data_IF_384853630366
#
_entry.id   IF_384853630366
#
_cell.length_a   1.000
_cell.length_b   1.000
_cell.length_c   1.000
_cell.angle_alpha   90.00
_cell.angle_beta   90.00
_cell.angle_gamma   90.00
#
_symmetry.space_group_name_H-M   'P 1'
#
loop_
_entity.id
_entity.type
_entity.pdbx_description
1 polymer ?
#
# COMPACT_ATOMS: atom_id res chain seq x y z
N UNK A 1 -1.64 -17.54 7.73
CA UNK A 1 -0.80 -18.02 8.41
C UNK A 1 0.25 -17.37 8.90
N UNK A 2 0.80 -17.40 10.60
CA UNK A 2 1.75 -16.64 11.21
C UNK A 2 2.93 -16.56 9.98
N UNK A 3 3.91 -16.88 9.29
CA UNK A 3 4.41 -16.34 8.60
C UNK A 3 4.09 -15.23 7.82
N UNK A 4 3.10 -15.62 7.10
CA UNK A 4 2.72 -14.53 6.28
C UNK A 4 1.90 -13.06 7.22
N UNK A 5 1.87 -13.25 8.09
CA UNK A 5 1.34 -12.59 9.83
C UNK A 5 2.69 -11.47 9.88
N UNK A 6 3.98 -12.17 10.04
CA UNK A 6 5.44 -11.71 10.47
C UNK A 6 5.41 -11.07 9.38
N UNK A 7 5.51 -11.36 8.36
CA UNK A 7 6.01 -10.73 6.58
C UNK A 7 5.55 -9.60 6.51
N UNK A 8 4.33 -8.97 6.71
CA UNK A 8 3.12 -8.50 6.74
C UNK A 8 3.27 -6.64 7.85
N UNK A 9 3.66 -7.39 8.80
CA UNK A 9 4.21 -6.46 10.24
C UNK A 9 5.43 -4.91 9.52
N UNK A 10 5.12 -4.10 10.12
CA UNK A 10 6.04 -3.12 9.94
C UNK A 10 7.54 -3.69 11.01
N UNK A 11 8.37 -3.75 9.79
CA UNK A 11 10.04 -4.40 10.76
C UNK A 11 10.99 -2.99 10.77
N UNK A 12 10.61 -1.82 10.20
CA UNK A 12 11.50 -0.50 10.52
C UNK A 12 11.94 -0.79 11.74
N UNK A 13 12.55 0.38 12.28
CA UNK A 13 12.86 0.50 13.50
C UNK A 13 12.29 1.68 14.27
N UNK A 14 11.66 1.08 15.61
CA UNK A 14 11.12 1.94 16.64
C UNK A 14 9.45 1.89 16.06
N UNK A 15 8.94 0.90 14.88
CA UNK A 15 7.96 1.15 14.11
C UNK A 15 7.71 2.55 13.57
N UNK A 16 8.51 3.10 13.00
CA UNK A 16 8.53 3.92 12.44
C UNK A 16 8.13 4.00 11.03
N UNK A 17 7.35 5.19 10.36
CA UNK A 17 7.10 4.71 9.06
C UNK A 17 8.10 4.71 7.95
N UNK A 18 7.90 5.29 6.30
CA UNK A 18 9.28 4.93 5.73
C UNK A 18 9.74 6.73 5.72
N UNK A 19 8.85 7.28 5.52
CA UNK A 19 8.61 8.77 5.92
C UNK A 19 10.05 9.16 6.88
N UNK A 20 9.88 8.77 8.34
CA UNK A 20 10.35 9.04 9.29
C UNK A 20 11.54 8.21 9.06
N UNK A 21 12.37 7.34 8.00
CA UNK A 21 13.39 7.15 7.81
C UNK A 21 14.36 8.26 6.81
N UNK A 22 13.57 9.27 6.69
CA UNK A 22 14.72 10.24 5.70
C UNK A 22 15.24 9.82 4.20
N UNK A 23 14.39 8.43 3.57
CA UNK A 23 14.87 7.90 2.66
C UNK A 23 14.09 8.81 1.63
N UNK A 24 14.86 9.05 0.72
CA UNK A 24 14.05 9.68 -0.79
C UNK A 24 13.65 8.84 -1.46
N UNK A 25 12.19 9.32 -2.09
CA UNK A 25 11.36 8.31 -2.60
C UNK A 25 11.35 8.91 -4.18
N UNK A 26 10.85 8.06 -4.65
CA UNK A 26 10.98 8.45 -6.01
C UNK A 26 9.39 7.97 -6.52
N UNK A 27 8.57 7.76 -6.22
CA UNK A 27 6.97 7.49 -6.04
C UNK A 27 6.34 8.01 -6.21
N UNK A 28 4.96 8.20 -7.13
CA UNK A 28 3.99 9.39 -6.75
C UNK A 28 2.78 9.01 -5.30
N UNK A 29 3.57 7.94 -4.20
CA UNK A 29 3.04 7.91 -3.20
C UNK A 29 3.84 8.26 -2.29
N UNK A 30 3.06 9.18 -1.22
CA UNK A 30 3.41 10.01 0.09
C UNK A 30 3.98 8.62 0.96
N UNK A 31 4.99 8.25 1.64
CA UNK A 31 5.32 7.23 2.44
C UNK A 31 4.98 7.76 3.97
N UNK A 32 4.06 8.82 4.27
CA UNK A 32 3.77 9.05 5.38
C UNK A 32 2.74 8.07 5.63
N UNK A 33 2.89 7.60 6.96
CA UNK A 33 2.36 6.32 7.82
C UNK A 33 2.00 4.94 6.95
N UNK A 34 3.22 4.44 6.45
CA UNK A 34 3.24 3.62 5.28
C UNK A 34 4.78 2.97 5.74
N UNK A 35 4.54 1.93 6.69
CA UNK A 35 6.01 1.39 7.25
C UNK A 35 6.40 0.36 6.16
N UNK A 36 7.30 -0.88 6.28
CA UNK A 36 7.74 -1.98 5.46
C UNK A 36 8.19 -3.31 6.42
N UNK A 37 7.24 -4.23 5.54
CA UNK A 37 7.51 -5.41 6.50
C UNK A 37 8.52 -6.21 5.42
N UNK A 38 8.56 -7.42 5.33
CA UNK A 38 9.12 -8.54 4.60
C UNK A 38 8.91 -8.82 2.72
N UNK A 39 8.79 -7.96 1.87
CA UNK A 39 8.63 -8.09 0.61
C UNK A 39 7.72 -6.87 0.01
N UNK A 40 7.03 -6.21 1.27
CA UNK A 40 5.94 -5.06 0.89
C UNK A 40 5.96 -4.10 2.08
N UNK A 41 5.42 -2.90 0.98
CA UNK A 41 4.71 -2.13 2.24
C UNK A 41 3.79 -2.41 2.79
N UNK A 42 3.85 -1.35 4.16
CA UNK A 42 2.31 -1.98 4.99
C UNK A 42 1.59 -0.24 5.96
N UNK A 43 0.85 -0.70 5.30
CA UNK A 43 -0.16 0.46 5.42
C UNK A 43 -0.33 0.75 7.52
N UNK A 44 0.31 1.29 7.85
CA UNK A 44 -0.29 1.77 9.46
C UNK A 44 -0.88 2.65 9.79
N UNK A 45 -1.08 3.79 8.91
CA UNK A 45 -1.81 4.67 9.01
C UNK A 45 -2.60 5.43 7.98
N UNK A 46 -3.64 5.18 7.12
CA UNK A 46 -4.45 5.30 5.94
C UNK A 46 -4.60 6.95 6.18
N UNK A 47 -4.89 7.62 6.98
CA UNK A 47 -5.29 8.96 7.31
C UNK A 47 -4.00 9.84 7.17
N UNK A 48 -2.85 9.03 7.82
CA UNK A 48 -1.75 10.29 7.55
C UNK A 48 -0.75 9.99 6.04
N UNK A 49 -1.22 8.61 5.70
CA UNK A 49 -0.80 8.35 4.26
C UNK A 49 -1.88 8.86 3.24
N UNK A 50 -2.99 9.69 3.59
CA UNK A 50 -3.73 10.18 2.58
C UNK A 50 -4.22 9.36 1.83
N UNK A 51 -4.71 7.82 1.86
CA UNK A 51 -4.96 7.23 1.04
C UNK A 51 -6.11 6.42 1.57
N UNK A 52 -7.16 5.55 0.83
CA UNK A 52 -8.43 4.64 1.14
C UNK A 52 -7.86 3.04 1.05
N UNK A 53 -7.66 2.83 2.90
CA UNK A 53 -7.28 1.84 2.85
C UNK A 53 -7.16 1.24 3.79
N UNK A 54 -7.05 -0.02 4.97
CA UNK A 54 -7.56 -0.62 6.06
C UNK A 54 -6.06 -0.51 6.41
N UNK A 55 -5.66 -0.72 7.63
CA UNK A 55 -4.62 -0.63 8.33
C UNK A 55 -4.61 -1.65 8.54
N UNK A 56 -2.96 -2.05 8.31
CA UNK A 56 -2.53 -3.58 7.91
C UNK A 56 -2.53 -3.76 6.24
N UNK A 57 -3.16 -3.32 5.17
CA UNK A 57 -2.98 -3.41 4.01
C UNK A 57 -1.32 -3.60 3.79
N UNK A 58 -0.89 -4.42 2.46
CA UNK A 58 0.34 -4.10 1.69
C UNK A 58 0.07 -4.64 0.78
N UNK A 59 1.30 -4.11 -0.01
CA UNK A 59 1.01 -3.72 -1.29
C UNK A 59 2.50 -3.10 -1.76
N UNK A 60 2.68 -3.39 -2.73
CA UNK A 60 4.20 -2.55 -3.30
C UNK A 60 4.11 -2.38 -5.03
N UNK A 61 4.86 -2.05 -5.86
CA UNK A 61 4.54 -1.60 -7.03
C UNK A 61 5.91 -1.71 -7.86
N UNK A 62 5.88 -1.98 -9.34
CA UNK A 62 7.15 -1.91 -10.35
C UNK A 62 7.17 -0.36 -11.42
N UNK A 63 8.46 -0.50 -11.71
CA UNK A 63 8.87 0.45 -12.54
C UNK A 63 7.75 1.23 -13.91
N UNK A 64 6.99 -0.18 -14.34
CA UNK A 64 6.42 -0.22 -15.36
C UNK A 64 4.89 0.25 -14.89
N UNK A 65 4.73 0.87 -13.64
CA UNK A 65 3.23 0.98 -12.90
C UNK A 65 2.90 -0.04 -13.09
N UNK A 66 3.34 -1.15 -12.48
CA UNK A 66 2.34 -2.75 -11.86
C UNK A 66 2.00 -2.21 -10.45
N UNK A 67 1.33 -3.22 -9.96
CA UNK A 67 0.72 -2.75 -8.54
C UNK A 67 0.15 -4.00 -8.23
N UNK A 68 0.23 -4.02 -6.89
CA UNK A 68 -1.07 -4.94 -6.26
C UNK A 68 -1.57 -4.69 -4.40
N UNK A 69 -2.05 -4.89 -4.09
CA UNK A 69 -2.32 -4.70 -3.34
C UNK A 69 -3.02 -6.11 -2.15
N UNK A 70 -3.11 -6.33 -1.32
CA UNK A 70 -4.14 -6.99 -0.55
C UNK A 70 -4.69 -6.53 0.84
N UNK A 71 -5.49 -6.39 0.86
CA UNK A 71 -6.22 -5.83 2.48
C UNK A 71 -7.07 -6.99 3.26
N UNK A 72 -6.80 -7.64 4.10
CA UNK A 72 -7.50 -8.32 4.74
C UNK A 72 -8.30 -8.26 5.51
N UNK A 73 -8.83 -7.19 5.66
CA UNK A 73 -9.25 -6.78 6.75
C UNK A 73 -10.40 -6.48 5.69
N UNK A 74 -10.59 -6.22 4.45
CA UNK A 74 -11.83 -6.28 3.33
C UNK A 74 -11.50 -7.53 2.65
N UNK A 75 -11.10 -8.49 2.96
CA UNK A 75 -11.20 -9.87 2.36
C UNK A 75 -10.98 -9.57 1.21
N UNK A 76 -9.88 -8.54 0.72
CA UNK A 76 -9.77 -8.62 -1.42
C UNK A 76 -8.21 -8.43 -1.37
N UNK A 77 -8.02 -8.62 -2.88
CA UNK A 77 -6.73 -8.11 -3.44
C UNK A 77 -6.92 -7.85 -4.81
N UNK A 78 -6.10 -6.49 -5.02
CA UNK A 78 -5.66 -6.20 -6.41
C UNK A 78 -4.33 -6.11 -6.66
N UNK A 79 -4.82 -6.81 -8.51
CA UNK A 79 -3.55 -7.07 -8.81
C UNK A 79 -3.85 -6.04 -10.30
N UNK A 80 -2.92 -4.94 -10.57
CA UNK A 80 -2.72 -4.37 -11.80
C UNK A 80 -1.61 -4.22 -12.95
N UNK A 81 -1.76 -4.39 -13.87
CA UNK A 81 -0.41 -5.03 -14.60
C UNK A 81 -0.74 -3.89 -15.93
N UNK A 82 0.47 -3.32 -16.21
CA UNK A 82 0.30 -2.52 -17.32
C UNK A 82 1.87 -2.37 -17.55
N UNK A 83 2.21 -1.06 -18.82
CA UNK A 83 3.54 -0.78 -19.30
C UNK A 83 3.53 0.41 -19.24
N UNK A 84 3.46 1.12 -18.29
CA UNK A 84 3.90 2.43 -18.23
C UNK A 84 4.94 3.05 -17.12
N UNK A 85 6.17 3.40 -18.28
CA UNK A 85 7.67 4.06 -17.83
C UNK A 85 7.60 5.54 -17.86
N UNK A 86 7.71 6.67 -16.96
CA UNK A 86 8.05 6.25 -15.63
C UNK A 86 6.48 6.27 -14.44
N UNK A 87 6.65 5.01 -13.38
CA UNK A 87 5.51 5.01 -13.21
C UNK A 87 4.86 5.84 -12.40
N UNK A 88 5.74 7.53 -12.28
CA UNK A 88 4.78 8.65 -11.40
C UNK A 88 4.08 9.46 -13.12
N UNK A 89 4.26 8.83 -13.98
CA UNK A 89 3.47 9.92 -14.82
C UNK A 89 2.45 10.01 -14.95
N UNK A 90 1.24 9.02 -14.58
CA UNK A 90 0.08 9.49 -13.32
C UNK A 90 -0.27 8.62 -12.63
N UNK A 91 -1.03 9.38 -11.80
CA UNK A 91 -1.50 8.79 -10.21
C UNK A 91 -2.03 7.79 -10.51
N UNK A 92 -1.78 6.65 -10.89
CA UNK A 92 -2.44 5.59 -11.31
C UNK A 92 -3.01 4.83 -9.87
N UNK A 93 -2.27 4.91 -9.51
CA UNK A 93 -2.52 3.88 -8.31
C UNK A 93 -3.26 4.47 -6.90
N UNK A 94 -3.11 5.76 -6.57
CA UNK A 94 -4.06 6.63 -5.88
C UNK A 94 -5.71 6.26 -7.16
N UNK A 95 -5.94 6.53 -8.00
CA UNK A 95 -6.88 6.33 -9.01
C UNK A 95 -7.74 4.84 -8.39
N UNK A 96 -6.78 3.59 -8.94
CA UNK A 96 -7.19 2.71 -8.92
C UNK A 96 -7.56 2.17 -7.49
N UNK A 97 -6.62 3.09 -6.34
CA UNK A 97 -6.90 2.30 -5.20
C UNK A 97 -9.01 2.89 -4.78
N UNK A 98 -8.94 4.00 -5.02
CA UNK A 98 -10.49 4.75 -4.86
C UNK A 98 -11.55 4.33 -5.70
N UNK A 99 -11.08 3.45 -6.93
CA UNK A 99 -12.15 2.99 -7.88
C UNK A 99 -12.34 1.61 -7.25
N UNK A 100 -11.66 0.78 -6.96
CA UNK A 100 -11.68 -0.40 -6.03
C UNK A 100 -12.59 -0.60 -4.92
N UNK A 101 -12.14 0.88 -3.76
CA UNK A 101 -12.85 0.61 -2.56
C UNK A 101 -14.18 1.18 -3.01
N UNK A 102 -14.28 2.15 -3.76
CA UNK A 102 -15.72 2.66 -4.01
C UNK A 102 -16.56 1.18 -4.90
N UNK A 103 -15.84 1.00 -5.31
CA UNK A 103 -16.92 -0.21 -5.93
C UNK A 103 -17.44 -1.79 -4.87
N UNK A 104 -16.96 -1.42 -3.61
CA UNK A 104 -17.71 -2.62 -3.04
C UNK A 104 -18.76 -2.20 -2.50
N UNK A 105 -19.43 -3.34 -2.20
CA UNK A 105 -20.95 -3.14 -1.58
C UNK A 105 -21.39 -3.53 -0.17
N UNK A 106 -20.02 -4.21 0.06
CA UNK A 106 -20.24 -4.96 1.34
C UNK A 106 -18.83 -4.60 2.28
N UNK A 107 -18.02 -4.20 3.80
CA UNK A 107 -17.48 -4.13 4.14
C UNK A 107 -16.68 -5.25 5.32
N UNK A 108 -16.26 -5.34 5.77
CA UNK A 108 -15.99 -6.60 7.03
C UNK A 108 -14.92 -5.36 7.85
N UNK A 109 -15.07 -4.42 7.75
CA UNK A 109 -14.59 -3.64 8.75
C UNK A 109 -15.30 -3.23 9.80
N UNK A 110 -14.97 -3.49 11.11
CA UNK A 110 -15.89 -3.39 11.98
C UNK A 110 -16.08 -1.63 12.73
#
# INVERSE_FOLDING_TARGET
PTTVRHMRTNHLPVNKDMAAMGQPVWSETNYDGIGFGLGFAVVLDPVKASIVASPGEHHWGGAASTFFLLDQVEDLYVIFLTQLIPSSTYPIRRELRVRVYQAMTESYRS
#
